data_IF_591221359170
#
_entry.id   IF_591221359170
#
_cell.length_a   1.000
_cell.length_b   1.000
_cell.length_c   1.000
_cell.angle_alpha   90.00
_cell.angle_beta   90.00
_cell.angle_gamma   90.00
#
_symmetry.space_group_name_H-M   'P 1'
#
loop_
_entity.id
_entity.type
_entity.pdbx_description
1 polymer ?
#
# COMPACT_ATOMS: atom_id res chain seq x y z
N UNK A 1 29.61 -27.90 -39.59
CA UNK A 1 29.34 -28.54 -38.45
C UNK A 1 28.10 -28.68 -37.74
N UNK A 2 27.20 -30.08 -37.71
CA UNK A 2 26.14 -30.07 -37.15
C UNK A 2 26.70 -29.97 -35.63
N UNK A 3 26.69 -29.32 -34.86
CA UNK A 3 26.48 -29.42 -33.57
C UNK A 3 25.40 -30.27 -32.92
N UNK A 4 25.95 -31.84 -32.50
CA UNK A 4 25.12 -31.91 -31.79
C UNK A 4 24.85 -31.75 -30.15
N UNK A 5 23.77 -31.01 -29.63
CA UNK A 5 23.72 -30.90 -28.03
C UNK A 5 22.76 -31.95 -27.59
N UNK A 6 23.41 -32.75 -26.61
CA UNK A 6 22.73 -33.52 -26.12
C UNK A 6 21.86 -33.81 -25.45
N UNK A 7 20.73 -35.01 -25.51
CA UNK A 7 19.23 -34.84 -24.94
C UNK A 7 19.00 -34.38 -23.60
N UNK A 8 20.19 -34.62 -22.82
CA UNK A 8 20.39 -34.17 -21.29
C UNK A 8 20.80 -33.02 -21.11
N UNK A 9 21.60 -32.17 -21.77
CA UNK A 9 21.27 -31.20 -21.72
C UNK A 9 20.29 -30.28 -22.63
N UNK A 10 19.41 -30.46 -23.35
CA UNK A 10 17.91 -29.93 -23.64
C UNK A 10 17.58 -30.72 -22.12
N UNK A 11 17.01 -31.59 -21.87
CA UNK A 11 16.32 -32.00 -21.37
C UNK A 11 16.52 -30.70 -19.58
N UNK A 12 17.75 -30.47 -19.03
CA UNK A 12 18.10 -30.15 -17.92
C UNK A 12 17.91 -28.29 -18.31
N UNK A 13 18.38 -27.75 -19.44
CA UNK A 13 17.40 -26.53 -19.68
C UNK A 13 16.03 -26.35 -19.79
N UNK A 14 15.31 -27.19 -20.24
CA UNK A 14 13.76 -27.01 -19.96
C UNK A 14 13.36 -27.29 -18.95
N UNK A 15 13.98 -27.84 -18.13
CA UNK A 15 13.22 -28.08 -16.47
C UNK A 15 13.89 -27.03 -15.79
N UNK A 16 15.25 -26.46 -16.00
CA UNK A 16 15.58 -24.88 -15.55
C UNK A 16 14.53 -23.72 -15.88
N UNK A 17 14.26 -23.86 -17.29
CA UNK A 17 13.31 -22.52 -17.68
C UNK A 17 11.86 -23.06 -17.15
N UNK A 18 11.05 -24.32 -16.92
CA UNK A 18 9.92 -24.46 -16.28
C UNK A 18 9.89 -23.96 -15.12
N UNK A 19 10.85 -24.73 -14.63
CA UNK A 19 11.18 -23.94 -12.69
C UNK A 19 11.23 -22.74 -12.55
N UNK A 20 12.32 -21.90 -13.66
CA UNK A 20 12.08 -20.68 -13.65
C UNK A 20 11.06 -19.70 -13.88
N UNK A 21 9.87 -20.24 -14.99
CA UNK A 21 8.52 -19.89 -14.88
C UNK A 21 7.86 -19.98 -14.01
N UNK A 22 7.83 -21.18 -13.54
CA UNK A 22 7.35 -21.05 -12.07
C UNK A 22 7.25 -20.21 -10.89
N UNK A 23 8.76 -20.25 -11.00
CA UNK A 23 9.24 -19.70 -9.61
C UNK A 23 8.50 -17.94 -10.31
N UNK A 24 8.65 -17.61 -11.33
CA UNK A 24 8.76 -15.98 -11.77
C UNK A 24 6.84 -15.87 -11.49
N UNK A 25 6.28 -16.95 -12.33
CA UNK A 25 4.47 -17.15 -11.80
C UNK A 25 4.07 -17.12 -10.59
N UNK A 26 4.95 -17.51 -9.94
CA UNK A 26 4.84 -17.66 -8.29
C UNK A 26 5.26 -16.74 -7.51
N UNK A 27 6.15 -15.87 -7.86
CA UNK A 27 6.16 -14.02 -7.94
C UNK A 27 5.36 -13.11 -8.18
N UNK A 28 4.74 -13.54 -9.63
CA UNK A 28 3.86 -12.62 -10.16
C UNK A 28 2.37 -13.06 -9.72
N UNK A 29 1.66 -14.12 -9.22
CA UNK A 29 0.90 -14.06 -8.74
C UNK A 29 0.22 -14.00 -6.74
N UNK A 30 1.44 -13.47 -6.38
CA UNK A 30 1.24 -12.56 -5.63
C UNK A 30 0.95 -10.88 -6.26
N UNK A 31 0.14 -10.65 -5.97
CA UNK A 31 -0.42 -8.98 -6.56
C UNK A 31 0.54 -8.62 -5.38
N UNK A 32 1.41 -7.63 -6.08
CA UNK A 32 2.52 -7.19 -5.09
C UNK A 32 1.71 -6.04 -5.16
N UNK A 33 1.68 -5.71 -3.84
CA UNK A 33 0.95 -4.31 -3.45
C UNK A 33 1.62 -3.84 -2.59
N UNK A 34 2.04 -2.27 -3.63
CA UNK A 34 3.70 -1.50 -3.41
C UNK A 34 2.28 -1.24 -1.72
N UNK A 35 3.15 -1.01 -0.18
CA UNK A 35 2.92 -0.72 0.48
C UNK A 35 3.85 0.17 1.41
N UNK A 36 3.14 1.09 1.16
CA UNK A 36 3.43 2.42 1.89
C UNK A 36 3.04 2.94 3.72
N UNK A 37 4.10 3.67 4.28
CA UNK A 37 3.83 4.43 5.89
C UNK A 37 4.56 5.65 5.68
N UNK A 38 3.18 6.83 5.77
CA UNK A 38 4.01 7.84 5.80
C UNK A 38 3.45 8.59 7.32
N UNK A 39 3.71 9.82 6.95
CA UNK A 39 2.99 10.45 8.47
C UNK A 39 4.31 11.46 8.39
N UNK A 40 3.68 12.23 10.21
CA UNK A 40 4.32 13.38 10.93
C UNK A 40 4.50 12.96 12.33
N UNK A 41 5.67 13.81 12.86
CA UNK A 41 5.56 13.97 14.76
C UNK A 41 5.48 15.56 14.75
N UNK A 42 4.94 15.74 15.70
CA UNK A 42 4.93 17.02 16.40
C UNK A 42 5.53 17.06 17.77
N UNK A 43 6.74 17.66 18.35
CA UNK A 43 7.04 18.07 19.75
C UNK A 43 7.16 19.61 19.77
N UNK A 44 6.21 20.04 20.97
CA UNK A 44 6.50 21.35 21.49
C UNK A 44 6.23 21.54 22.67
N UNK A 45 6.58 23.05 22.77
CA UNK A 45 5.60 23.31 24.52
C UNK A 45 4.56 24.17 24.04
N UNK A 46 3.34 24.71 24.43
CA UNK A 46 2.56 25.28 24.34
C UNK A 46 1.82 25.75 26.17
N UNK A 47 0.92 26.82 25.97
CA UNK A 47 0.50 27.56 26.70
C UNK A 47 1.91 28.32 27.73
N UNK A 48 1.25 29.24 28.87
CA UNK A 48 2.32 29.67 29.53
C UNK A 48 1.46 31.50 29.49
N UNK A 49 2.19 31.85 30.13
CA UNK A 49 1.85 34.11 30.33
C UNK A 49 1.06 34.41 28.99
N UNK A 50 1.51 34.17 27.96
CA UNK A 50 1.05 34.24 26.43
C UNK A 50 -0.33 33.85 25.96
N UNK A 51 -0.81 33.30 26.54
CA UNK A 51 -1.66 32.25 26.43
C UNK A 51 -3.25 32.59 27.64
N UNK A 52 -4.19 33.33 27.51
CA UNK A 52 -5.04 33.09 28.53
C UNK A 52 -5.46 31.65 29.22
N UNK A 53 -5.30 31.73 30.16
CA UNK A 53 -5.78 30.92 30.92
C UNK A 53 -5.23 29.23 30.36
N UNK A 54 -4.26 29.63 29.82
CA UNK A 54 -3.31 28.25 29.28
C UNK A 54 -1.96 27.68 30.74
N UNK A 55 -2.21 26.68 31.12
CA UNK A 55 -0.41 26.32 31.69
C UNK A 55 0.34 25.62 31.00
N UNK A 56 1.29 26.01 31.18
CA UNK A 56 2.74 25.51 30.49
C UNK A 56 2.49 23.95 30.21
N UNK A 57 2.47 23.51 29.17
CA UNK A 57 2.56 22.28 28.44
C UNK A 57 2.71 21.52 27.82
N UNK A 58 3.56 20.21 27.74
CA UNK A 58 4.20 20.10 25.94
C UNK A 58 3.18 19.62 25.08
N UNK A 59 3.14 19.85 23.97
CA UNK A 59 2.58 19.82 23.11
C UNK A 59 3.04 18.57 22.05
N UNK A 60 2.18 17.04 22.25
CA UNK A 60 2.90 16.46 21.04
C UNK A 60 1.96 15.88 19.82
N UNK A 61 2.16 15.63 19.11
CA UNK A 61 1.35 14.80 18.04
C UNK A 61 1.83 14.27 16.98
N UNK A 62 0.89 12.86 16.25
CA UNK A 62 1.77 12.18 15.72
C UNK A 62 0.54 11.70 14.59
N UNK A 63 0.82 11.62 13.60
CA UNK A 63 -0.17 11.29 12.52
C UNK A 63 0.65 10.18 11.38
N UNK A 64 -0.23 9.03 11.07
CA UNK A 64 0.75 8.28 10.69
C UNK A 64 -0.08 7.47 9.01
N UNK A 65 -0.45 7.02 8.58
CA UNK A 65 -1.20 7.11 6.95
C UNK A 65 -0.90 5.48 7.16
N UNK A 66 -1.32 4.33 6.56
CA UNK A 66 -0.98 3.27 5.79
C UNK A 66 -1.45 3.38 4.75
N UNK A 67 -0.60 3.07 3.18
CA UNK A 67 -1.26 2.74 2.22
C UNK A 67 -1.05 1.91 1.29
N UNK A 68 -1.75 1.01 0.65
CA UNK A 68 -1.55 0.40 -0.33
C UNK A 68 -1.87 0.24 -1.80
N UNK A 69 -1.45 -0.17 -2.77
CA UNK A 69 -1.66 0.11 -4.11
C UNK A 69 -0.86 -1.18 -4.85
N UNK A 70 -1.92 -1.92 -5.97
CA UNK A 70 -1.76 -3.11 -6.61
C UNK A 70 -2.90 -3.13 -8.20
N UNK A 71 -1.71 -4.10 -8.77
CA UNK A 71 -2.68 -3.84 -9.90
C UNK A 71 -2.98 -5.90 -10.48
N UNK A 72 -3.64 -6.10 -10.66
CA UNK A 72 -3.88 -7.71 -10.98
C UNK A 72 -3.26 -8.04 -12.64
N UNK A 73 -3.22 -9.14 -13.12
CA UNK A 73 -2.51 -9.43 -14.14
C UNK A 73 -4.06 -9.23 -15.25
N UNK A 74 -5.40 -9.12 -15.04
CA UNK A 74 -6.31 -8.61 -15.84
C UNK A 74 -6.43 -6.86 -16.03
N UNK A 75 -5.34 -5.85 -15.49
CA UNK A 75 -5.16 -4.45 -15.33
C UNK A 75 -6.36 -3.93 -14.45
N UNK A 76 -7.13 -4.80 -13.82
CA UNK A 76 -7.98 -3.83 -12.20
C UNK A 76 -6.33 -3.13 -11.38
N UNK A 77 -6.58 -2.33 -11.30
CA UNK A 77 -5.76 -1.39 -10.07
C UNK A 77 -6.60 -1.42 -9.01
N UNK A 78 -5.98 -0.99 -8.05
CA UNK A 78 -6.74 -1.16 -7.06
C UNK A 78 -5.71 -0.31 -5.32
N UNK A 79 -6.65 0.16 -4.75
CA UNK A 79 -5.52 0.83 -3.37
C UNK A 79 -6.40 1.05 -2.21
N UNK A 80 -6.27 0.82 -1.35
CA UNK A 80 -6.38 1.92 -0.05
C UNK A 80 -5.57 2.65 0.94
N UNK A 81 -6.29 3.42 1.51
CA UNK A 81 -5.41 4.11 2.56
C UNK A 81 -5.97 3.99 3.84
N UNK A 82 -5.48 4.09 4.96
CA UNK A 82 -6.46 4.80 6.01
C UNK A 82 -5.58 5.39 7.08
N UNK A 83 -5.59 6.43 7.86
CA UNK A 83 -5.22 7.42 8.26
C UNK A 83 -5.41 6.96 10.04
N UNK A 84 -4.42 7.48 11.17
CA UNK A 84 -4.81 7.07 12.66
C UNK A 84 -4.75 7.86 13.47
N UNK A 85 -4.77 9.29 12.75
CA UNK A 85 -5.39 10.59 13.92
C UNK A 85 -6.66 10.53 14.18
N UNK A 86 -7.53 10.09 12.48
CA UNK A 86 -8.64 10.14 12.35
C UNK A 86 -10.07 8.80 13.55
N UNK A 87 -11.01 10.03 13.97
CA UNK A 87 -12.12 9.01 14.71
C UNK A 87 -13.10 8.23 13.94
N UNK A 88 -12.73 6.83 13.83
CA UNK A 88 -13.19 5.74 13.46
C UNK A 88 -12.85 5.00 12.25
N UNK A 89 -11.65 5.48 11.49
CA UNK A 89 -11.30 4.61 10.53
C UNK A 89 -10.83 3.20 10.49
N UNK A 90 -11.61 2.54 11.37
CA UNK A 90 -11.67 0.95 11.15
C UNK A 90 -13.26 0.52 11.19
N UNK A 91 -14.57 1.02 11.25
CA UNK A 91 -15.83 1.29 11.21
C UNK A 91 -16.13 0.75 10.36
N UNK A 92 -16.73 -0.56 10.25
CA UNK A 92 -17.11 -1.21 8.92
C UNK A 92 -18.56 -0.41 8.46
N UNK A 93 -19.19 0.15 9.21
CA UNK A 93 -20.20 1.39 8.89
C UNK A 93 -20.32 3.11 9.32
N UNK A 94 -18.93 3.07 9.36
CA UNK A 94 -18.63 4.46 10.14
C UNK A 94 -17.19 5.28 9.12
N UNK A 95 -17.58 5.59 8.32
CA UNK A 95 -15.93 6.19 7.85
C UNK A 95 -15.54 7.22 8.79
N UNK A 96 -14.27 7.20 9.02
CA UNK A 96 -12.73 8.48 9.45
C UNK A 96 -12.50 8.45 8.84
N UNK A 97 -10.79 7.66 7.98
CA UNK A 97 -10.31 7.85 7.60
C UNK A 97 -9.77 6.96 6.66
N UNK A 98 -10.16 6.07 5.93
CA UNK A 98 -9.99 4.97 5.03
C UNK A 98 -10.56 5.31 3.94
N UNK A 99 -9.65 5.39 2.78
CA UNK A 99 -9.69 5.29 1.50
C UNK A 99 -9.65 3.75 0.70
N UNK A 100 -10.59 3.96 -0.81
CA UNK A 100 -9.96 2.88 -1.22
C UNK A 100 -10.60 3.29 -3.01
N UNK A 101 -9.88 2.46 -3.63
CA UNK A 101 -10.52 2.64 -4.99
C UNK A 101 -10.56 1.64 -5.73
N UNK A 102 -10.81 1.72 -6.86
CA UNK A 102 -10.61 0.20 -8.30
C UNK A 102 -10.37 0.90 -9.16
N UNK A 103 -9.83 0.66 -10.09
CA UNK A 103 -9.80 1.14 -11.74
C UNK A 103 -9.41 0.02 -12.55
N UNK A 104 -10.48 0.05 -13.48
CA UNK A 104 -10.23 -0.70 -14.66
C UNK A 104 -10.23 0.58 -16.21
N UNK A 105 -9.00 0.45 -16.89
CA UNK A 105 -8.80 1.60 -18.38
C UNK A 105 -8.97 2.79 -17.67
N UNK A 106 -10.32 3.44 -18.34
CA UNK A 106 -10.40 4.68 -18.20
C UNK A 106 -11.41 4.54 -16.97
N UNK A 107 -12.19 3.94 -16.07
CA UNK A 107 -13.05 4.34 -15.35
C UNK A 107 -12.38 3.90 -13.89
N UNK A 108 -12.90 4.83 -12.94
CA UNK A 108 -12.59 4.30 -11.25
C UNK A 108 -13.69 4.68 -10.63
N UNK A 109 -13.94 4.02 -9.64
CA UNK A 109 -14.47 4.33 -8.58
C UNK A 109 -13.80 4.37 -7.13
N UNK A 110 -14.36 5.71 -6.62
CA UNK A 110 -13.43 5.74 -4.87
C UNK A 110 -14.75 5.75 -3.93
N UNK A 111 -14.14 5.38 -2.91
CA UNK A 111 -14.90 4.93 -2.02
C UNK A 111 -14.18 5.36 -0.33
N UNK A 112 -14.89 5.12 0.68
CA UNK A 112 -13.78 5.29 1.84
C UNK A 112 -14.43 7.15 2.22
N UNK A 113 -13.94 7.43 3.26
CA UNK A 113 -13.88 9.08 2.89
C UNK A 113 -13.19 10.00 2.76
N UNK A 114 -13.98 9.91 1.18
CA UNK A 114 -13.15 10.51 -0.17
C UNK A 114 -13.59 12.03 -0.08
N UNK A 115 -13.82 12.94 0.45
CA UNK A 115 -14.32 14.28 0.64
C UNK A 115 -12.61 15.13 1.42
N UNK A 116 -11.99 14.25 1.79
CA UNK A 116 -10.74 14.98 2.58
C UNK A 116 -10.71 15.86 3.88
N UNK A 117 -11.96 15.47 4.57
CA UNK A 117 -12.43 15.84 5.67
C UNK A 117 -11.79 15.34 7.11
#
# INVERSE_FOLDING_TARGET
PVWYVPYEHMREKMKTLLLASTALVATASIAAADVAISGYAEIGIIGGDAYTDSRTQYHTDIDVTFSMTGESDGGLAFGAAVDLDENGAFGNTTQGGETYFLSYGGLRLDMGDTDSA
#
